data_IF_873930680177
#
_entry.id   IF_873930680177
#
_cell.length_a   1.000
_cell.length_b   1.000
_cell.length_c   1.000
_cell.angle_alpha   90.00
_cell.angle_beta   90.00
_cell.angle_gamma   90.00
#
_symmetry.space_group_name_H-M   'P 1'
#
loop_
_entity.id
_entity.type
_entity.pdbx_description
1 polymer ?
#
# COMPACT_ATOMS: atom_id res chain seq x y z
N UNK A 1 8.12 0.54 39.31
CA UNK A 1 8.57 0.39 37.65
C UNK A 1 8.40 -1.38 37.82
N UNK A 2 7.64 -1.62 36.26
CA UNK A 2 7.89 -2.55 35.59
C UNK A 2 7.27 -2.49 34.32
N UNK A 3 7.83 -1.90 33.22
CA UNK A 3 7.51 -1.80 31.62
C UNK A 3 7.37 -3.20 31.26
N UNK A 4 6.35 -3.91 31.03
CA UNK A 4 6.47 -5.36 30.35
C UNK A 4 7.06 -4.93 28.70
N UNK A 5 7.94 -5.90 27.95
CA UNK A 5 8.64 -5.89 26.80
C UNK A 5 7.75 -6.34 25.78
N UNK A 6 6.21 -5.86 25.77
CA UNK A 6 5.14 -6.74 25.37
C UNK A 6 5.54 -5.34 23.79
N UNK A 7 5.72 -6.30 22.61
CA UNK A 7 5.68 -5.69 21.25
C UNK A 7 4.08 -5.56 21.07
N UNK A 8 3.73 -4.23 20.90
CA UNK A 8 1.74 -4.17 20.25
C UNK A 8 1.81 -4.76 19.15
N UNK A 9 1.29 -5.48 18.99
CA UNK A 9 0.25 -5.92 17.40
C UNK A 9 0.27 -4.79 16.10
N UNK A 10 0.11 -3.80 17.03
CA UNK A 10 0.53 -2.36 15.65
C UNK A 10 1.21 -2.03 15.54
N UNK A 11 3.04 -2.37 16.56
CA UNK A 11 4.12 -1.94 16.27
C UNK A 11 4.34 -2.98 15.29
N UNK A 12 3.94 -3.95 15.68
CA UNK A 12 4.44 -5.37 14.39
C UNK A 12 4.07 -5.23 13.20
N UNK A 13 2.75 -4.59 12.68
CA UNK A 13 1.83 -4.65 12.09
C UNK A 13 2.61 -3.17 11.22
N UNK A 14 2.70 -2.09 11.71
CA UNK A 14 3.94 -0.73 11.14
C UNK A 14 4.66 -1.20 10.70
N UNK A 15 6.10 -1.71 11.63
CA UNK A 15 7.30 -2.34 11.03
C UNK A 15 7.04 -3.41 10.07
N UNK A 16 6.18 -4.22 9.10
CA UNK A 16 5.86 -5.37 8.69
C UNK A 16 5.62 -4.29 7.32
N UNK A 17 5.06 -3.15 7.48
CA UNK A 17 4.40 -2.56 5.77
C UNK A 17 5.21 -1.09 6.03
N UNK A 18 5.99 -0.86 6.91
CA UNK A 18 7.34 -0.33 6.25
C UNK A 18 8.75 -1.07 5.63
N UNK A 19 9.07 -2.36 6.76
CA UNK A 19 9.89 -3.01 5.75
C UNK A 19 9.24 -3.49 4.54
N UNK A 20 7.83 -4.28 4.18
CA UNK A 20 7.43 -4.41 2.58
C UNK A 20 7.57 -3.02 1.70
N UNK A 21 7.52 -1.71 1.96
CA UNK A 21 7.40 -0.84 1.35
C UNK A 21 8.87 -0.68 1.17
N UNK A 22 10.07 -0.74 2.42
CA UNK A 22 11.63 -0.60 1.65
C UNK A 22 11.90 -1.52 0.69
N UNK A 23 11.44 -2.95 0.25
CA UNK A 23 11.87 -4.02 0.22
C UNK A 23 11.56 -3.34 -2.03
N UNK A 24 10.10 -3.17 -1.66
CA UNK A 24 9.74 -2.47 -2.90
C UNK A 24 10.42 -1.43 -3.28
N UNK A 25 10.74 -0.64 -2.98
CA UNK A 25 11.40 0.87 -3.11
C UNK A 25 12.78 0.50 -4.21
N UNK A 26 13.73 -0.20 -2.80
CA UNK A 26 14.72 -1.19 -3.21
C UNK A 26 14.46 -1.95 -4.82
N UNK A 27 13.41 -2.71 -4.94
CA UNK A 27 12.88 -3.50 -6.06
C UNK A 27 12.80 -3.16 -7.31
N UNK A 28 12.36 -1.65 -7.71
CA UNK A 28 11.93 -0.95 -8.34
C UNK A 28 12.64 0.31 -8.67
N UNK A 29 13.77 0.85 -7.50
CA UNK A 29 14.65 2.20 -7.79
C UNK A 29 15.79 2.53 -9.36
N UNK A 30 16.36 1.30 -9.71
CA UNK A 30 17.03 1.17 -10.49
C UNK A 30 16.58 0.34 -11.90
N UNK A 31 14.88 0.34 -12.21
CA UNK A 31 14.65 -0.12 -13.08
C UNK A 31 14.24 1.19 -13.94
N UNK A 32 14.32 0.50 -15.42
CA UNK A 32 13.55 1.83 -16.23
C UNK A 32 12.23 1.40 -16.54
N UNK A 33 11.12 2.52 -16.90
CA UNK A 33 10.08 2.40 -17.11
C UNK A 33 9.94 1.14 -18.08
N UNK A 34 10.71 1.13 -19.28
CA UNK A 34 10.39 0.08 -19.96
C UNK A 34 10.15 -1.75 -19.32
N UNK A 35 11.11 -1.63 -18.47
CA UNK A 35 11.48 -2.73 -17.37
C UNK A 35 10.40 -2.82 -16.06
N UNK A 36 9.86 -2.09 -15.62
CA UNK A 36 9.01 -1.15 -14.95
C UNK A 36 7.70 -2.26 -15.63
N UNK A 37 7.35 -1.85 -16.77
CA UNK A 37 6.29 -2.28 -17.30
C UNK A 37 6.29 -3.47 -18.40
N UNK A 38 7.64 -4.01 -18.70
CA UNK A 38 7.77 -5.37 -19.28
C UNK A 38 6.88 -6.53 -18.46
N UNK A 39 5.80 -6.91 -19.75
CA UNK A 39 5.22 -8.20 -19.04
C UNK A 39 6.01 -9.53 -19.42
N UNK A 40 6.76 -10.49 -18.48
CA UNK A 40 6.52 -11.79 -18.66
C UNK A 40 5.87 -12.45 -19.77
N UNK A 41 6.45 -13.63 -20.21
CA UNK A 41 5.48 -14.46 -21.22
C UNK A 41 4.70 -15.46 -20.29
N UNK A 42 3.35 -15.65 -20.74
CA UNK A 42 2.66 -16.40 -20.18
C UNK A 42 1.26 -15.28 -19.24
N UNK A 43 0.95 -15.99 -18.09
CA UNK A 43 -0.04 -15.44 -17.07
C UNK A 43 0.58 -14.57 -16.34
N UNK A 44 1.60 -14.27 -16.00
CA UNK A 44 2.65 -13.50 -15.29
C UNK A 44 2.03 -11.75 -15.42
N UNK A 45 2.20 -10.76 -14.45
CA UNK A 45 1.94 -9.19 -14.95
C UNK A 45 3.76 -8.76 -15.11
N UNK A 46 3.24 -7.53 -15.15
CA UNK A 46 4.78 -6.80 -14.85
C UNK A 46 5.00 -6.48 -13.32
N UNK A 47 6.35 -6.12 -12.93
CA UNK A 47 7.03 -5.92 -11.71
C UNK A 47 6.32 -4.56 -11.65
N UNK A 48 5.78 -3.81 -12.22
CA UNK A 48 5.17 -2.24 -12.29
C UNK A 48 3.49 -2.21 -11.80
N UNK A 49 3.29 -3.80 -12.29
CA UNK A 49 1.39 -4.15 -11.93
C UNK A 49 1.55 -4.80 -10.67
N UNK A 50 2.24 -5.20 -10.16
CA UNK A 50 2.54 -5.85 -9.19
C UNK A 50 2.68 -5.24 -7.99
N UNK A 51 3.95 -4.44 -7.77
CA UNK A 51 3.97 -3.56 -7.03
C UNK A 51 2.40 -2.17 -7.10
N UNK A 52 2.36 -1.71 -8.11
CA UNK A 52 1.12 -0.93 -8.19
C UNK A 52 -0.57 -1.91 -7.79
N UNK A 53 -0.37 -2.94 -7.46
CA UNK A 53 -1.42 -3.65 -6.88
C UNK A 53 -1.36 -4.26 -5.47
N UNK A 54 -0.08 -3.99 -4.75
CA UNK A 54 0.27 -4.07 -3.35
C UNK A 54 -0.09 -2.86 -2.77
N UNK A 55 0.65 -2.26 -2.92
CA UNK A 55 0.59 -0.52 -2.84
C UNK A 55 -1.20 -0.13 -2.53
N UNK A 56 -1.85 -0.39 -3.64
CA UNK A 56 -3.45 -0.46 -3.67
C UNK A 56 -4.27 -1.55 -2.28
N UNK A 57 -3.51 -2.30 -1.97
CA UNK A 57 -3.98 -3.28 -1.63
C UNK A 57 -4.21 -2.62 0.00
N UNK A 58 -2.34 -2.27 0.39
CA UNK A 58 -2.55 -2.05 1.48
C UNK A 58 -3.45 -0.75 2.26
N UNK A 59 -3.32 0.66 0.65
CA UNK A 59 -4.90 1.42 0.90
C UNK A 59 -6.07 1.32 1.23
N UNK A 60 -6.52 0.20 0.62
CA UNK A 60 -7.70 -0.39 1.07
C UNK A 60 -7.88 -0.93 2.22
N UNK A 61 -7.05 -1.96 2.69
CA UNK A 61 -7.08 -2.02 3.81
C UNK A 61 -7.16 -0.78 4.86
N UNK A 62 -6.17 -0.25 4.94
CA UNK A 62 -5.77 0.70 5.67
C UNK A 62 -6.98 1.94 5.74
N UNK A 63 -7.61 2.43 4.50
CA UNK A 63 -8.18 3.25 4.31
C UNK A 63 -10.13 3.08 4.40
N UNK A 64 -9.98 1.76 3.98
CA UNK A 64 -11.40 1.23 3.35
C UNK A 64 -12.04 0.34 4.61
N UNK A 65 -10.62 -0.72 4.86
CA UNK A 65 -11.14 -1.55 6.06
C UNK A 65 -11.26 -1.15 7.07
N UNK A 66 -10.22 -0.69 7.66
CA UNK A 66 -9.91 -0.14 9.18
C UNK A 66 -10.86 1.67 9.77
N UNK A 67 -10.02 2.05 8.78
CA UNK A 67 -10.75 3.62 8.53
C UNK A 67 -12.38 3.72 7.91
N UNK A 68 -12.54 3.14 7.59
CA UNK A 68 -14.41 3.18 6.85
C UNK A 68 -14.36 4.30 5.86
N UNK A 69 -13.35 4.89 5.57
CA UNK A 69 -12.89 6.11 4.56
C UNK A 69 -12.63 5.90 3.30
N UNK A 70 -12.90 6.02 1.84
CA UNK A 70 -12.67 6.10 0.64
C UNK A 70 -10.62 6.16 0.61
N UNK A 71 -10.45 4.68 -0.08
CA UNK A 71 -8.87 4.82 -0.12
C UNK A 71 -8.30 6.10 -1.04
N UNK A 72 -7.20 6.56 -0.52
CA UNK A 72 -6.40 7.63 -1.04
C UNK A 72 -6.25 7.60 -2.13
N UNK A 73 -6.04 6.46 -3.63
CA UNK A 73 -6.26 6.54 -4.46
C UNK A 73 -7.47 6.85 -5.17
N UNK A 74 -8.75 6.89 -4.29
CA UNK A 74 -9.84 6.81 -4.85
C UNK A 74 -10.68 8.57 -4.67
N UNK A 75 -10.05 8.81 -3.10
CA UNK A 75 -10.21 10.50 -2.80
C UNK A 75 -9.68 11.16 -3.75
N UNK A 76 -8.41 11.12 -4.33
CA UNK A 76 -7.89 12.19 -5.21
C UNK A 76 -8.56 12.41 -6.30
N UNK A 77 -9.62 11.30 -7.17
CA UNK A 77 -10.61 11.61 -7.73
C UNK A 77 -11.91 11.28 -7.29
N UNK A 78 -12.50 11.90 -6.49
CA UNK A 78 -13.64 12.75 -5.56
C UNK A 78 -13.58 13.89 -5.57
N UNK A 79 -14.36 14.50 -6.56
CA UNK A 79 -14.35 16.22 -5.97
C UNK A 79 -15.08 15.86 -4.67
N UNK A 80 -14.16 17.18 -3.60
CA UNK A 80 -14.75 16.81 -2.11
C UNK A 80 -15.42 17.59 -2.23
N UNK A 81 -16.59 16.59 -2.27
CA UNK A 81 -18.13 16.01 -1.49
C UNK A 81 -18.04 15.73 -0.06
N UNK A 82 -18.50 17.63 0.05
CA UNK A 82 -18.65 17.85 1.74
C UNK A 82 -19.65 16.36 2.46
N UNK A 83 -19.54 15.77 3.13
CA UNK A 83 -20.88 15.06 3.66
C UNK A 83 -21.97 15.42 4.62
N UNK A 84 -22.72 16.17 3.63
CA UNK A 84 -24.08 16.63 4.03
C UNK A 84 -24.10 15.03 4.57
N UNK A 85 -24.15 14.69 5.73
CA UNK A 85 -25.53 14.17 6.27
C UNK A 85 -26.71 15.16 7.18
N UNK A 86 -27.59 14.07 6.45
CA UNK A 86 -29.04 14.80 7.20
C UNK A 86 -28.69 14.66 8.97
#
# INVERSE_FOLDING_TARGET
MTRRLAVDIRDLLIDGIEQLTSWMDDALKDLSAEQVNWNPPGNAVSVGFNAWHVMRTSDNIVNFVFRKSPPIWMARKAPRRRCQTP
#
